data_IF_701803592094
#
_entry.id   IF_701803592094
#
_cell.length_a   1.000
_cell.length_b   1.000
_cell.length_c   1.000
_cell.angle_alpha   90.00
_cell.angle_beta   90.00
_cell.angle_gamma   90.00
#
_symmetry.space_group_name_H-M   'P 1'
#
loop_
_entity.id
_entity.type
_entity.pdbx_description
1 polymer ?
#
# COMPACT_ATOMS: atom_id res chain seq x y z
N UNK A 1 -9.86 -9.30 -6.31
CA UNK A 1 -8.99 -8.07 -7.17
C UNK A 1 -7.74 -8.13 -6.65
N UNK A 2 -6.66 -8.06 -7.29
CA UNK A 2 -5.19 -7.70 -6.25
C UNK A 2 -4.82 -6.22 -6.41
N UNK A 3 -4.28 -5.68 -5.62
CA UNK A 3 -3.65 -4.65 -5.27
C UNK A 3 -1.92 -4.65 -5.12
N UNK A 4 -1.32 -3.69 -5.66
CA UNK A 4 0.13 -3.23 -6.00
C UNK A 4 -0.25 -2.43 -5.11
N UNK A 5 1.51 -2.82 -4.00
CA UNK A 5 1.78 -2.30 -2.93
C UNK A 5 3.32 -1.59 -3.19
N UNK A 6 3.48 0.01 -3.13
CA UNK A 6 5.30 0.42 -3.13
C UNK A 6 6.02 0.30 -2.06
N UNK A 7 7.19 0.08 -1.80
CA UNK A 7 8.22 0.09 -0.94
C UNK A 7 7.68 0.64 0.55
N UNK A 8 7.78 2.29 -0.04
CA UNK A 8 7.21 3.16 1.49
C UNK A 8 5.79 2.55 2.10
N UNK A 9 4.78 2.74 1.17
CA UNK A 9 3.36 2.47 1.90
C UNK A 9 3.69 1.11 2.74
N UNK A 10 4.33 0.49 2.20
CA UNK A 10 4.82 -1.50 2.55
C UNK A 10 5.68 -0.97 3.89
N UNK A 11 6.23 -0.41 4.01
CA UNK A 11 6.99 0.05 5.48
C UNK A 11 6.51 0.93 6.41
N UNK A 12 5.48 1.76 5.59
CA UNK A 12 4.60 2.63 6.83
C UNK A 12 3.37 1.87 7.50
N UNK A 13 2.99 0.98 6.83
CA UNK A 13 1.69 -0.03 6.96
C UNK A 13 2.20 -0.77 8.23
N UNK A 14 3.23 -0.69 7.85
CA UNK A 14 4.23 -2.14 8.66
C UNK A 14 4.23 -1.76 10.02
N UNK A 15 5.21 -0.58 10.26
CA UNK A 15 6.01 0.28 11.25
C UNK A 15 3.87 0.49 12.13
N UNK A 16 3.54 0.64 11.61
CA UNK A 16 1.66 1.27 12.01
C UNK A 16 1.37 0.25 12.71
N UNK A 17 1.31 -1.20 12.57
CA UNK A 17 1.12 -2.47 12.36
C UNK A 17 -0.38 -2.54 12.04
N UNK A 18 -0.59 -1.73 10.65
CA UNK A 18 -1.73 -1.97 9.85
C UNK A 18 -1.72 -3.29 8.84
N UNK A 19 -0.15 -3.60 8.51
CA UNK A 19 -0.13 -4.60 7.13
C UNK A 19 -0.97 -5.94 7.23
N UNK A 20 -0.87 -6.48 8.71
CA UNK A 20 -1.89 -8.10 9.03
C UNK A 20 -3.36 -7.72 8.82
N UNK A 21 -3.93 -6.31 8.84
CA UNK A 21 -4.90 -5.96 8.89
C UNK A 21 -5.00 -5.71 7.17
N UNK A 22 -4.67 -5.28 6.07
CA UNK A 22 -4.94 -5.40 5.03
C UNK A 22 -4.28 -6.25 4.31
N UNK A 23 -3.61 -7.14 4.82
CA UNK A 23 -3.55 -8.45 4.10
C UNK A 23 -4.51 -9.80 4.70
N UNK A 24 -5.04 -9.19 5.60
CA UNK A 24 -6.32 -10.11 5.83
C UNK A 24 -7.81 -9.96 5.25
N UNK A 25 -7.36 -9.03 4.50
CA UNK A 25 -8.85 -8.42 3.78
C UNK A 25 -8.64 -8.44 2.34
N UNK A 26 -7.36 -7.75 1.93
CA UNK A 26 -6.48 -7.52 0.63
C UNK A 26 -5.73 -8.45 -0.03
N UNK A 27 -6.14 -9.41 -1.21
CA UNK A 27 -4.68 -9.56 -1.97
C UNK A 27 -3.79 -8.63 -2.29
N UNK A 28 -2.43 -8.11 -1.51
CA UNK A 28 -1.81 -7.47 -1.83
C UNK A 28 -0.72 -8.37 -2.46
N UNK A 29 0.10 -7.81 -3.71
CA UNK A 29 1.18 -7.85 -4.44
C UNK A 29 2.08 -6.38 -4.63
N UNK A 30 3.34 -7.46 -4.44
CA UNK A 30 4.84 -6.29 -4.85
C UNK A 30 5.46 -6.60 -5.81
N UNK A 31 6.38 -6.04 -6.47
CA UNK A 31 7.24 -6.15 -7.68
C UNK A 31 8.70 -6.70 -6.68
N UNK A 32 9.22 -7.50 -7.49
CA UNK A 32 10.32 -8.09 -7.00
C UNK A 32 11.66 -6.98 -6.45
N UNK A 33 11.92 -5.84 -6.82
CA UNK A 33 12.26 -4.55 -6.83
C UNK A 33 11.79 -3.77 -5.29
N UNK A 34 10.62 -4.32 -5.10
CA UNK A 34 9.98 -3.65 -3.55
C UNK A 34 10.42 -4.72 -2.72
N UNK A 35 10.33 -6.18 -2.86
CA UNK A 35 10.87 -7.05 -2.17
C UNK A 35 12.18 -6.87 -1.93
N UNK A 36 13.25 -6.56 -2.95
CA UNK A 36 14.49 -6.45 -2.64
C UNK A 36 14.93 -5.18 -1.74
N UNK A 37 14.06 -3.85 -1.89
CA UNK A 37 14.51 -2.80 -0.94
C UNK A 37 13.77 -3.15 0.41
N UNK A 38 12.48 -3.37 0.57
CA UNK A 38 12.31 -3.65 2.28
C UNK A 38 12.67 -4.67 2.96
N UNK A 39 12.87 -6.00 1.67
CA UNK A 39 13.78 -7.42 2.75
C UNK A 39 14.82 -6.96 2.92
N UNK A 40 15.72 -7.06 1.67
CA UNK A 40 17.04 -6.60 1.91
C UNK A 40 17.94 -5.73 2.47
N UNK A 41 17.55 -4.62 2.11
CA UNK A 41 18.35 -3.38 2.56
C UNK A 41 17.32 -3.10 3.95
N UNK A 42 16.43 -3.09 3.97
CA UNK A 42 15.94 -2.75 5.89
C UNK A 42 16.86 -3.99 6.39
N UNK A 43 17.08 -5.44 6.05
CA UNK A 43 17.70 -6.21 7.34
C UNK A 43 18.83 -5.82 6.92
N UNK A 44 19.94 -5.07 5.97
CA UNK A 44 21.27 -4.97 6.21
C UNK A 44 21.42 -3.86 7.46
N UNK A 45 19.72 -2.96 7.17
CA UNK A 45 20.02 -1.51 7.83
C UNK A 45 19.39 -1.79 9.90
N UNK A 46 19.25 -2.91 9.86
CA UNK A 46 18.94 -3.72 11.27
C UNK A 46 17.14 -3.22 11.37
N UNK A 47 16.62 -3.03 10.36
CA UNK A 47 14.97 -2.60 10.79
C UNK A 47 14.12 -4.06 10.86
N UNK A 48 13.59 -3.94 12.03
CA UNK A 48 12.63 -5.06 12.49
C UNK A 48 11.60 -5.15 11.82
N UNK A 49 11.11 -4.78 10.65
CA UNK A 49 9.97 -4.37 9.68
C UNK A 49 10.62 -5.53 9.00
N UNK A 50 11.75 -5.47 8.24
CA UNK A 50 11.84 -6.54 7.40
C UNK A 50 11.81 -7.86 7.50
N UNK A 51 12.15 -8.53 8.42
CA UNK A 51 11.38 -9.68 9.26
C UNK A 51 10.25 -9.81 9.22
N UNK A 52 9.25 -8.55 9.57
CA UNK A 52 7.97 -8.81 9.57
C UNK A 52 7.31 -9.53 8.01
N UNK A 53 7.84 -8.37 7.23
CA UNK A 53 7.97 -8.55 5.54
C UNK A 53 8.12 -9.88 5.28
N UNK A 54 9.10 -10.50 5.19
CA UNK A 54 9.53 -11.75 5.08
C UNK A 54 8.73 -12.87 5.71
N UNK A 55 8.35 -12.78 6.77
CA UNK A 55 6.88 -13.72 7.72
C UNK A 55 6.05 -14.06 6.07
N UNK A 56 5.17 -12.58 6.35
CA UNK A 56 4.24 -12.77 5.10
C UNK A 56 4.16 -13.24 4.11
N UNK A 57 5.37 -12.85 3.10
CA UNK A 57 5.73 -13.70 2.06
C UNK A 57 5.99 -15.17 2.52
N UNK A 58 6.35 -15.42 3.62
CA UNK A 58 6.66 -17.04 3.40
C UNK A 58 4.75 -17.73 4.14
N UNK A 59 3.99 -16.97 4.55
CA UNK A 59 3.01 -17.06 4.96
C UNK A 59 1.96 -17.08 3.92
N UNK A 60 2.15 -16.35 2.59
CA UNK A 60 1.49 -16.34 1.10
C UNK A 60 0.48 -15.08 1.99
N UNK A 61 0.77 -14.92 2.33
CA UNK A 61 0.06 -12.99 2.85
C UNK A 61 0.12 -11.85 2.00
N UNK A 62 1.38 -11.70 1.64
CA UNK A 62 1.76 -10.85 0.62
C UNK A 62 2.93 -11.57 -0.60
N UNK A 63 2.41 -11.29 -1.59
CA UNK A 63 2.76 -12.25 -2.92
C UNK A 63 3.51 -10.96 -3.66
N UNK A 64 4.91 -12.39 -4.26
CA UNK A 64 5.85 -11.09 -5.34
C UNK A 64 5.41 -11.06 -6.65
N UNK A 65 4.89 -11.09 -7.57
CA UNK A 65 4.87 -10.94 -8.64
C UNK A 65 6.16 -9.84 -10.19
N UNK A 66 5.97 -10.51 -11.35
CA UNK A 66 7.17 -9.75 -11.91
C UNK A 66 5.67 -9.32 -13.34
N UNK A 67 6.07 -8.30 -13.97
CA UNK A 67 5.45 -7.84 -14.92
C UNK A 67 6.18 -8.97 -16.08
N UNK A 68 4.89 -9.39 -16.99
CA UNK A 68 5.42 -10.01 -17.88
C UNK A 68 6.15 -9.35 -19.27
N UNK A 69 6.07 -8.24 -19.09
CA UNK A 69 6.79 -7.32 -20.16
C UNK A 69 6.82 -5.42 -19.68
N UNK A 70 7.68 -4.60 -20.07
CA UNK A 70 7.76 -3.52 -19.92
C UNK A 70 6.59 -2.86 -20.58
N UNK A 71 5.99 -1.87 -20.48
CA UNK A 71 4.65 -1.04 -21.31
C UNK A 71 5.33 0.00 -21.57
N UNK A 72 4.68 0.72 -23.04
CA UNK A 72 5.10 2.29 -23.00
C UNK A 72 4.84 3.41 -21.99
N UNK A 73 3.55 2.89 -21.56
CA UNK A 73 2.82 3.71 -19.98
C UNK A 73 4.29 3.63 -18.72
N UNK A 74 4.43 2.40 -19.09
CA UNK A 74 5.77 2.23 -17.76
C UNK A 74 7.15 2.90 -17.81
N UNK A 75 7.38 3.11 -19.20
CA UNK A 75 8.62 3.77 -19.69
C UNK A 75 8.98 5.19 -19.34
N UNK A 76 7.85 5.97 -18.96
CA UNK A 76 7.28 7.16 -18.20
C UNK A 76 7.51 7.37 -17.12
N UNK A 77 8.14 6.14 -16.33
CA UNK A 77 8.00 5.74 -14.83
C UNK A 77 9.45 5.87 -14.70
N UNK A 78 10.61 5.73 -13.62
CA UNK A 78 11.45 5.50 -13.29
C UNK A 78 12.04 4.05 -12.31
N UNK A 79 12.50 3.56 -13.03
CA UNK A 79 12.56 2.50 -11.37
C UNK A 79 11.66 1.40 -10.44
N UNK A 80 11.42 1.44 -9.53
CA UNK A 80 9.70 0.70 -9.16
C UNK A 80 8.91 1.49 -9.51
N UNK A 81 8.88 2.48 -9.82
CA UNK A 81 7.51 2.84 -10.12
C UNK A 81 6.92 2.54 -11.52
N UNK A 82 8.25 2.28 -12.50
CA UNK A 82 7.93 1.97 -14.11
C UNK A 82 7.48 0.35 -13.79
N UNK A 83 7.98 -0.74 -12.71
CA UNK A 83 7.14 -2.13 -12.56
C UNK A 83 6.01 -2.05 -12.03
N UNK A 84 5.97 -0.90 -11.10
CA UNK A 84 4.13 -1.44 -10.58
C UNK A 84 3.28 -1.10 -11.96
N UNK A 85 4.00 0.15 -12.46
CA UNK A 85 2.88 0.39 -13.66
C UNK A 85 2.88 -0.32 -14.38
N UNK A 86 4.13 -1.08 -15.08
CA UNK A 86 4.17 -2.00 -16.03
C UNK A 86 3.15 -3.67 -15.45
N UNK A 87 3.36 -3.92 -14.18
CA UNK A 87 2.26 -4.55 -13.29
C UNK A 87 1.35 -4.12 -13.30
N UNK A 88 0.85 -3.20 -13.12
CA UNK A 88 -0.63 -2.50 -13.26
C UNK A 88 -1.88 -2.82 -14.41
N UNK A 89 -0.82 -2.59 -15.62
CA UNK A 89 -0.98 -2.21 -16.81
C UNK A 89 -1.60 -4.39 -17.62
N UNK A 90 -0.67 -5.00 -17.22
CA UNK A 90 -0.78 -6.10 -17.85
C UNK A 90 -1.34 -7.37 -16.66
N UNK A 91 -2.12 -6.81 -15.96
CA UNK A 91 -2.83 -8.01 -14.55
C UNK A 91 -4.59 -6.97 -14.24
N UNK A 92 -4.78 -7.53 -13.58
CA UNK A 92 -6.30 -7.26 -13.06
C UNK A 92 -6.04 -7.17 -11.89
N UNK A 93 -5.15 -5.76 -11.95
CA UNK A 93 -5.55 -4.91 -10.37
C UNK A 93 -6.59 -4.07 -9.92
N UNK A 94 -6.92 -3.85 -8.71
CA UNK A 94 -7.82 -2.72 -8.78
C UNK A 94 -7.31 -1.85 -8.51
N UNK A 95 -5.93 -1.36 -7.71
CA UNK A 95 -4.99 0.35 -7.60
C UNK A 95 -3.53 -0.31 -7.21
N UNK A 96 -2.72 0.72 -6.92
CA UNK A 96 -1.60 0.60 -6.61
C UNK A 96 -1.36 1.40 -5.27
N UNK A 97 -1.38 1.07 -4.13
CA UNK A 97 -1.03 1.24 -2.99
C UNK A 97 0.18 1.94 -2.81
N UNK A 98 0.32 3.65 -2.52
CA UNK A 98 1.31 4.38 -2.22
C UNK A 98 0.84 5.91 -1.97
N UNK A 99 1.93 6.00 -1.26
CA UNK A 99 1.75 7.45 -0.48
C UNK A 99 2.98 8.81 -1.31
N UNK A 100 3.33 8.44 -2.01
CA UNK A 100 4.39 8.89 -2.43
C UNK A 100 3.38 9.95 -3.69
N UNK A 101 3.64 10.97 -3.03
CA UNK A 101 2.63 12.19 -3.65
C UNK A 101 3.17 12.80 -5.06
N UNK A 102 4.80 12.51 -5.36
CA UNK A 102 4.75 12.33 -7.04
C UNK A 102 4.34 11.79 -7.77
N UNK A 103 4.15 10.37 -7.28
CA UNK A 103 3.88 9.05 -7.84
C UNK A 103 1.90 9.21 -8.25
N UNK A 104 1.52 9.93 -7.26
CA UNK A 104 0.27 9.35 -7.20
C UNK A 104 -0.67 10.88 -7.87
N UNK A 105 0.59 11.65 -7.66
CA UNK A 105 -0.16 12.81 -9.46
C UNK A 105 -0.21 11.93 -10.78
N UNK A 106 0.98 12.06 -10.99
CA UNK A 106 1.08 11.08 -12.32
C UNK A 106 0.37 9.99 -12.56
N UNK A 107 0.55 9.18 -11.67
CA UNK A 107 -0.02 7.69 -12.15
C UNK A 107 -1.88 8.53 -12.50
N UNK A 108 -2.73 9.02 -11.55
CA UNK A 108 -3.54 9.58 -12.34
C UNK A 108 -3.75 10.28 -13.38
N UNK A 109 -3.13 10.73 -13.48
CA UNK A 109 -3.21 11.30 -15.43
C UNK A 109 -2.97 10.50 -16.02
N UNK A 110 -1.88 9.42 -15.71
CA UNK A 110 -2.08 8.58 -17.30
C UNK A 110 -3.07 6.85 -16.17
N UNK A 111 -4.40 7.46 -15.55
CA UNK A 111 -5.30 6.84 -15.82
C UNK A 111 -5.19 5.45 -14.74
N UNK A 112 -4.22 5.23 -14.02
CA UNK A 112 -3.82 4.61 -13.36
C UNK A 112 -5.04 4.68 -11.78
N UNK A 113 -5.72 3.67 -11.31
CA UNK A 113 -5.86 3.56 -9.71
C UNK A 113 -5.20 3.80 -8.72
N UNK A 114 -5.22 4.74 -7.86
CA UNK A 114 -4.13 4.85 -7.07
C UNK A 114 -4.94 4.95 -5.37
N UNK A 115 -4.43 4.50 -4.47
CA UNK A 115 -4.62 4.60 -2.91
C UNK A 115 -3.31 4.45 -1.74
N UNK A 116 -3.91 5.86 -1.37
CA UNK A 116 -2.90 6.16 0.15
C UNK A 116 -3.54 4.69 0.93
N UNK A 117 -2.00 4.06 1.59
CA UNK A 117 -2.67 3.79 2.78
C UNK A 117 -3.33 4.05 4.28
N UNK A 118 -4.08 5.22 4.25
CA UNK A 118 -5.27 5.64 4.79
C UNK A 118 -6.64 5.11 3.94
N UNK A 119 -6.43 5.81 2.70
CA UNK A 119 -7.65 5.38 1.96
C UNK A 119 -8.31 3.99 1.95
N UNK A 120 -7.17 2.93 2.04
CA UNK A 120 -6.91 1.50 2.02
C UNK A 120 -8.48 1.21 3.02
N UNK A 121 -7.69 1.74 4.62
CA UNK A 121 -8.88 1.49 5.40
C UNK A 121 -10.45 2.18 5.20
N UNK A 122 -10.62 3.40 4.63
CA UNK A 122 -11.96 3.65 4.11
C UNK A 122 -12.51 2.49 2.99
N UNK A 123 -11.47 1.90 2.10
CA UNK A 123 -11.97 1.10 1.16
C UNK A 123 -12.37 0.03 1.56
N UNK A 124 -11.98 -0.84 2.77
CA UNK A 124 -12.31 -2.14 3.67
C UNK A 124 -13.59 -1.54 4.36
N UNK A 125 -14.13 -0.50 4.95
CA UNK A 125 -15.03 0.14 5.75
C UNK A 125 -16.30 -0.30 4.44
N UNK A 126 -15.89 0.49 3.35
CA UNK A 126 -17.28 0.45 2.09
C UNK A 126 -17.35 -1.09 1.94
N UNK A 127 -16.70 -2.13 1.94
CA UNK A 127 -16.51 -3.55 1.67
C UNK A 127 -17.15 -3.99 2.59
N UNK A 128 -17.44 -3.43 3.89
CA UNK A 128 -18.06 -4.04 5.44
C UNK A 128 -17.35 -5.48 5.56
N UNK A 129 -15.69 -5.05 5.51
CA UNK A 129 -15.11 -5.93 6.08
C UNK A 129 -13.88 -5.77 6.95
N UNK A 130 -14.38 -4.04 7.20
CA UNK A 130 -13.38 -3.56 8.62
C UNK A 130 -14.76 -2.60 9.49
N UNK A 131 -14.42 -3.07 10.64
CA UNK A 131 -15.86 -1.88 11.29
C UNK A 131 -14.78 -0.86 11.17
N UNK A 132 -15.91 0.38 11.49
CA UNK A 132 -15.13 1.59 10.98
C UNK A 132 -14.65 2.08 12.88
N UNK A 133 -15.05 1.50 13.61
CA UNK A 133 -13.94 1.13 14.75
C UNK A 133 -12.70 0.81 14.84
N UNK A 134 -12.39 -0.32 14.10
CA UNK A 134 -11.42 -0.66 13.85
C UNK A 134 -10.44 0.03 13.11
N UNK A 135 -11.06 0.45 11.92
CA UNK A 135 -10.43 1.28 10.81
C UNK A 135 -10.02 2.74 11.70
N UNK A 136 -10.79 3.52 12.44
CA UNK A 136 -10.32 5.06 13.58
C UNK A 136 -9.23 4.08 14.35
N UNK A 137 -9.31 3.11 15.03
CA UNK A 137 -7.94 2.86 15.50
C UNK A 137 -6.59 2.32 14.73
N UNK A 138 -6.71 2.02 13.78
CA UNK A 138 -6.00 1.80 12.80
C UNK A 138 -5.00 2.88 12.10
N UNK A 139 -6.23 4.12 11.97
CA UNK A 139 -6.12 5.21 11.16
C UNK A 139 -5.30 6.14 12.49
N UNK A 140 -5.42 5.83 13.78
CA UNK A 140 -4.48 6.56 14.70
C UNK A 140 -3.22 5.91 14.82
N UNK A 141 -3.22 4.53 14.40
CA UNK A 141 -1.47 4.02 14.72
C UNK A 141 -0.88 4.71 13.34
N UNK A 142 -1.90 5.01 12.14
CA UNK A 142 -0.79 5.21 11.37
C UNK A 142 -0.53 6.63 10.97
N UNK A 143 -1.36 7.47 12.15
CA UNK A 143 -1.28 8.97 12.03
C UNK A 143 0.81 9.57 12.13
N UNK A 144 1.50 9.04 12.58
CA UNK A 144 2.50 8.80 12.59
C UNK A 144 3.68 9.14 11.57
N UNK A 145 3.12 8.47 10.48
CA UNK A 145 3.77 8.11 8.83
C UNK A 145 3.22 8.58 8.13
N UNK A 146 1.81 9.45 8.34
CA UNK A 146 0.97 10.14 7.12
C UNK A 146 0.90 12.05 7.60
N UNK A 147 0.87 12.48 6.35
CA UNK A 147 0.58 14.05 6.79
C UNK A 147 -0.89 14.33 7.50
N UNK A 148 -0.67 15.51 8.30
CA UNK A 148 -1.99 15.77 9.09
C UNK A 148 -3.21 15.94 8.00
N UNK A 149 -2.81 16.42 7.51
CA UNK A 149 -4.31 16.35 5.54
C UNK A 149 -4.84 15.39 5.79
N UNK A 150 -3.93 14.32 5.18
CA UNK A 150 -4.21 12.93 4.99
C UNK A 150 -5.19 12.50 5.95
N UNK A 151 -4.81 12.58 7.03
CA UNK A 151 -4.89 11.63 8.39
C UNK A 151 -6.79 12.46 8.61
N UNK A 152 -6.63 13.66 8.79
CA UNK A 152 -8.15 14.61 8.90
C UNK A 152 -9.06 14.84 7.90
N UNK A 153 -8.82 13.72 6.47
CA UNK A 153 -9.61 13.80 5.46
C UNK A 153 -10.12 12.37 5.26
N UNK A 154 -8.88 11.66 6.19
CA UNK A 154 -10.01 10.41 5.94
C UNK A 154 -10.55 9.67 7.35
N UNK A 155 -10.28 10.80 8.19
CA UNK A 155 -11.22 10.49 9.96
C UNK A 155 -12.47 10.88 9.58
N UNK A 156 -12.65 12.14 8.83
CA UNK A 156 -13.56 12.64 8.50
C UNK A 156 -14.66 11.40 7.88
N UNK A 157 -13.99 11.08 6.58
CA UNK A 157 -14.87 10.21 5.80
C UNK A 157 -14.96 8.36 6.46
N UNK A 158 -14.16 8.41 7.56
CA UNK A 158 -14.71 7.18 8.56
C UNK A 158 -15.62 7.91 9.43
N UNK A 159 -16.25 8.80 9.72
CA UNK A 159 -16.28 9.45 10.56
C UNK A 159 -16.13 8.78 11.88
N UNK A 160 -14.72 9.30 12.28
CA UNK A 160 -13.67 8.93 13.29
C UNK A 160 -14.07 10.24 14.20
N UNK A 161 -14.22 10.01 15.90
CA UNK A 161 -14.64 11.03 16.66
C UNK A 161 -16.43 11.56 16.82
N UNK A 162 -16.95 10.77 16.05
CA UNK A 162 -18.92 11.29 15.69
C UNK A 162 -19.57 10.67 16.80
N UNK A 163 -18.96 9.72 17.79
CA UNK A 163 -19.91 8.99 18.91
C UNK A 163 -19.04 9.11 20.47
N UNK A 164 -19.49 10.08 20.53
CA UNK A 164 -19.32 10.88 22.37
C UNK A 164 -21.03 11.03 23.10
#
# INVERSE_FOLDING_TARGET
MAFLIDSDALVKITKAGLKETLTAHLDLRMAPVVAKEVIQEGKRLGHADAAEVERNLKRKRLRITTAPRATPKAALFKGGEADLVALYESGNYAAVISDDQHFLKRAIEFGIEVLTPSAALVLLVGKRTLSKRTACDRLASLRPYISAEEFTLTSRELGCGGDR
#
